data_IF_862224639252
#
_entry.id   IF_862224639252
#
_cell.length_a   1.000
_cell.length_b   1.000
_cell.length_c   1.000
_cell.angle_alpha   90.00
_cell.angle_beta   90.00
_cell.angle_gamma   90.00
#
_symmetry.space_group_name_H-M   'P 1'
#
loop_
_entity.id
_entity.type
_entity.pdbx_description
1 polymer ?
#
# COMPACT_ATOMS: atom_id res chain seq x y z
N UNK A 1 2.91 29.67 -21.01
CA UNK A 1 2.21 28.20 -20.48
C UNK A 1 2.87 27.50 -21.92
N UNK A 2 3.91 26.68 -21.66
CA UNK A 2 4.40 25.67 -22.77
C UNK A 2 2.91 24.96 -23.15
N UNK A 3 3.02 24.84 -24.08
CA UNK A 3 2.41 23.54 -24.82
C UNK A 3 3.31 22.21 -24.59
N UNK A 4 2.11 21.45 -23.97
CA UNK A 4 3.05 19.82 -24.20
C UNK A 4 1.77 19.06 -25.25
N UNK A 5 2.33 18.53 -26.31
CA UNK A 5 2.08 17.82 -27.22
C UNK A 5 3.22 16.80 -27.95
N UNK A 6 2.68 15.91 -28.49
CA UNK A 6 2.94 15.65 -29.74
C UNK A 6 4.92 16.19 -30.07
N UNK A 7 5.78 15.96 -30.29
CA UNK A 7 7.47 16.49 -30.50
C UNK A 7 7.58 17.39 -29.93
N UNK A 8 7.46 17.46 -29.01
CA UNK A 8 7.74 18.70 -27.86
C UNK A 8 9.00 18.31 -27.21
N UNK A 9 10.25 18.58 -26.90
CA UNK A 9 11.28 17.98 -26.90
C UNK A 9 11.37 18.28 -25.06
N UNK A 10 11.72 17.34 -24.51
CA UNK A 10 11.52 16.99 -23.01
C UNK A 10 13.38 16.56 -22.20
N UNK A 11 13.70 16.97 -21.01
CA UNK A 11 14.71 16.84 -20.58
C UNK A 11 14.22 15.31 -19.45
N UNK A 12 14.94 14.28 -19.71
CA UNK A 12 14.75 13.14 -18.57
C UNK A 12 15.89 12.83 -17.34
N UNK A 13 15.68 13.30 -16.01
CA UNK A 13 16.63 12.85 -15.14
C UNK A 13 18.08 12.00 -15.61
N UNK A 14 17.66 11.10 -15.94
CA UNK A 14 18.57 9.62 -16.12
C UNK A 14 18.34 9.06 -17.59
N UNK A 15 17.69 9.53 -18.44
CA UNK A 15 17.67 9.60 -20.13
C UNK A 15 18.25 10.66 -20.78
N UNK A 16 18.23 11.75 -20.18
CA UNK A 16 18.57 12.62 -21.40
C UNK A 16 17.38 13.37 -22.09
N UNK A 17 17.85 13.97 -23.18
CA UNK A 17 16.87 14.40 -24.37
C UNK A 17 15.98 13.27 -24.75
N UNK A 18 14.72 13.89 -24.60
CA UNK A 18 13.38 12.70 -25.65
C UNK A 18 12.96 14.08 -26.33
N UNK A 19 11.61 12.78 -26.38
CA UNK A 19 10.68 13.96 -27.77
C UNK A 19 9.00 12.70 -27.42
N UNK A 20 8.52 13.42 -27.12
CA UNK A 20 7.43 13.57 -26.72
C UNK A 20 6.75 12.48 -27.97
N UNK A 21 5.71 11.09 -28.11
CA UNK A 21 5.34 10.80 -28.88
C UNK A 21 3.86 11.20 -29.34
N UNK A 22 3.39 10.95 -27.49
CA UNK A 22 1.93 10.71 -27.70
C UNK A 22 1.44 11.82 -25.92
N UNK A 23 0.30 11.91 -25.96
CA UNK A 23 -0.18 12.62 -24.76
C UNK A 23 -1.19 12.41 -23.98
N UNK A 24 -1.46 12.15 -22.90
CA UNK A 24 -2.78 11.86 -22.74
C UNK A 24 -3.23 12.47 -21.16
N UNK A 25 -3.23 13.97 -21.36
CA UNK A 25 -3.60 14.84 -20.21
C UNK A 25 -4.60 14.93 -19.24
N UNK A 26 -5.47 13.55 -19.23
CA UNK A 26 -6.83 13.78 -18.55
C UNK A 26 -5.53 12.00 -17.37
N UNK A 27 -4.88 11.85 -17.76
CA UNK A 27 -4.07 10.59 -16.91
C UNK A 27 -2.67 10.99 -16.56
N UNK A 28 -2.24 12.02 -17.33
CA UNK A 28 -0.68 12.39 -16.98
C UNK A 28 0.34 11.91 -17.52
N UNK A 29 -0.27 11.02 -18.27
CA UNK A 29 0.77 10.53 -18.98
C UNK A 29 1.25 10.95 -20.52
N UNK A 30 2.56 10.33 -20.61
CA UNK A 30 3.29 10.78 -22.17
C UNK A 30 4.11 9.37 -22.27
N UNK A 31 4.19 9.12 -23.93
CA UNK A 31 4.92 8.37 -24.39
C UNK A 31 5.86 9.52 -25.26
N UNK A 32 7.20 9.06 -24.36
CA UNK A 32 8.43 10.07 -25.36
C UNK A 32 9.12 8.68 -25.73
N UNK A 33 10.24 9.30 -27.07
CA UNK A 33 11.57 8.57 -27.58
C UNK A 33 12.33 9.37 -27.13
N UNK A 34 13.90 8.48 -26.73
CA UNK A 34 15.09 8.74 -25.64
C UNK A 34 16.06 8.42 -27.09
N UNK A 35 17.24 9.35 -27.48
CA UNK A 35 17.88 9.44 -27.77
C UNK A 35 17.95 8.15 -29.07
N UNK A 36 18.61 7.05 -29.26
CA UNK A 36 18.96 5.94 -30.16
C UNK A 36 17.68 4.71 -29.74
N UNK A 37 17.11 5.04 -28.78
CA UNK A 37 16.12 3.73 -28.02
C UNK A 37 15.22 3.67 -29.25
N UNK A 38 14.73 2.10 -29.60
CA UNK A 38 13.85 1.96 -30.74
C UNK A 38 12.07 1.64 -30.26
N UNK A 39 12.37 2.08 -28.44
CA UNK A 39 11.20 2.10 -28.21
C UNK A 39 10.62 3.16 -27.83
N UNK A 40 9.23 3.74 -27.21
CA UNK A 40 8.62 4.84 -27.07
C UNK A 40 8.89 4.06 -25.43
N UNK A 41 8.79 5.32 -24.16
CA UNK A 41 8.87 5.01 -23.15
C UNK A 41 7.48 5.85 -22.08
N UNK A 42 6.77 5.15 -22.02
CA UNK A 42 5.78 5.85 -20.97
C UNK A 42 6.03 6.57 -19.80
N UNK A 43 5.52 7.71 -19.60
CA UNK A 43 5.94 8.52 -18.35
C UNK A 43 4.95 8.94 -17.84
N UNK A 44 4.85 9.39 -16.54
CA UNK A 44 3.92 10.14 -16.02
C UNK A 44 4.50 11.80 -15.09
N UNK A 45 4.14 12.68 -15.42
CA UNK A 45 3.48 14.11 -15.24
C UNK A 45 3.90 14.11 -13.93
N UNK A 46 3.57 13.76 -13.19
CA UNK A 46 3.24 13.63 -11.99
C UNK A 46 4.64 13.39 -11.14
N UNK A 47 5.60 13.43 -11.49
CA UNK A 47 7.31 13.22 -11.42
C UNK A 47 7.81 14.56 -11.18
N UNK A 48 9.02 14.32 -10.12
CA UNK A 48 10.21 15.66 -11.68
C UNK A 48 11.39 15.25 -12.02
N UNK A 49 10.80 13.71 -12.57
CA UNK A 49 11.77 13.57 -13.32
C UNK A 49 11.89 13.92 -15.03
N UNK A 50 10.96 14.49 -15.38
CA UNK A 50 10.49 15.36 -16.65
C UNK A 50 10.42 16.66 -16.16
N UNK A 51 10.89 17.57 -17.49
CA UNK A 51 10.78 18.50 -17.67
C UNK A 51 11.12 19.15 -18.73
N UNK A 52 10.40 20.46 -19.47
CA UNK A 52 11.18 21.02 -21.38
C UNK A 52 12.54 21.00 -21.04
N UNK A 53 13.01 20.98 -22.24
CA UNK A 53 14.44 21.16 -22.47
C UNK A 53 15.10 22.05 -22.43
N UNK A 54 14.70 22.88 -21.95
CA UNK A 54 15.25 24.26 -21.07
C UNK A 54 15.28 24.39 -19.65
N UNK A 55 14.90 23.26 -19.05
CA UNK A 55 14.70 23.37 -17.39
C UNK A 55 13.53 23.53 -16.75
N UNK A 56 12.24 24.09 -17.88
CA UNK A 56 11.03 24.65 -16.69
C UNK A 56 10.59 23.45 -16.74
N UNK A 57 9.67 23.19 -15.07
CA UNK A 57 9.04 22.00 -14.94
C UNK A 57 7.95 21.72 -15.40
N UNK A 58 7.37 20.55 -15.64
CA UNK A 58 6.50 20.44 -16.39
C UNK A 58 5.30 20.22 -15.19
N UNK A 59 4.39 21.15 -15.42
CA UNK A 59 3.33 21.72 -14.26
C UNK A 59 2.13 20.70 -14.63
N UNK A 60 2.18 19.69 -14.38
CA UNK A 60 0.89 18.27 -14.27
C UNK A 60 -0.08 18.62 -13.10
N UNK A 61 1.12 18.39 -12.21
CA UNK A 61 0.57 18.63 -10.66
C UNK A 61 1.47 19.14 -9.79
N UNK A 62 1.55 20.28 -9.12
CA UNK A 62 2.19 21.28 -8.66
C UNK A 62 3.11 20.32 -7.07
N UNK A 63 2.21 19.39 -7.01
CA UNK A 63 2.83 19.00 -5.55
C UNK A 63 2.66 17.11 -6.12
N UNK A 64 3.83 16.26 -6.63
CA UNK A 64 3.14 14.91 -6.80
C UNK A 64 2.53 14.26 -5.27
N UNK A 65 1.66 13.54 -5.31
CA UNK A 65 0.79 12.85 -4.41
C UNK A 65 2.22 12.31 -3.52
N UNK A 66 2.11 12.36 -1.69
CA UNK A 66 2.82 11.78 -1.18
C UNK A 66 3.29 9.97 -2.16
N UNK A 67 4.49 9.98 -2.55
CA UNK A 67 5.09 8.66 -3.28
C UNK A 67 4.35 7.69 -2.83
N UNK A 68 3.52 8.00 -1.72
CA UNK A 68 2.96 6.22 -0.85
C UNK A 68 1.91 6.62 -0.11
N UNK A 69 0.73 6.39 -0.30
CA UNK A 69 -0.32 6.76 0.88
C UNK A 69 -0.22 5.74 2.02
N UNK A 70 0.86 4.97 2.08
CA UNK A 70 0.49 4.27 3.26
C UNK A 70 0.74 5.16 4.97
N UNK A 71 1.07 6.35 4.98
CA UNK A 71 1.40 7.15 6.16
C UNK A 71 -0.46 7.58 6.08
N UNK A 72 -1.02 8.10 4.88
CA UNK A 72 -2.75 8.00 4.80
C UNK A 72 -3.41 6.99 5.40
N UNK A 73 -3.30 6.11 4.96
CA UNK A 73 -3.55 5.04 5.07
C UNK A 73 -3.97 4.40 6.35
N UNK A 74 -2.83 4.48 7.57
CA UNK A 74 -2.57 4.53 8.75
C UNK A 74 -3.12 5.55 9.37
N UNK A 75 -2.95 6.49 9.10
CA UNK A 75 -3.81 7.70 9.21
C UNK A 75 -5.52 7.60 9.61
N UNK A 76 -6.08 7.08 8.45
CA UNK A 76 -7.46 6.43 8.20
C UNK A 76 -7.98 5.83 9.05
N UNK A 77 -7.13 4.29 8.83
CA UNK A 77 -6.86 3.39 10.03
C UNK A 77 -7.35 3.78 11.11
N UNK A 78 -6.81 4.82 11.73
CA UNK A 78 -6.43 5.03 13.72
C UNK A 78 -7.52 6.16 13.88
N UNK A 79 -8.20 6.98 12.49
CA UNK A 79 -9.36 7.92 12.77
C UNK A 79 -10.27 6.86 12.38
N UNK A 80 -10.55 6.12 12.39
CA UNK A 80 -11.89 4.77 11.83
C UNK A 80 -11.77 3.54 13.59
N UNK A 81 -10.16 3.89 14.04
CA UNK A 81 -10.29 3.23 15.32
C UNK A 81 -11.26 4.01 16.46
N UNK A 82 -10.57 5.40 16.60
CA UNK A 82 -11.33 6.22 17.40
C UNK A 82 -12.56 6.33 17.38
N UNK A 83 -13.19 5.91 16.43
CA UNK A 83 -14.67 6.47 15.66
C UNK A 83 -15.35 4.61 15.76
N UNK A 84 -14.36 3.76 16.54
CA UNK A 84 -15.36 2.47 17.05
C UNK A 84 -14.85 1.40 15.75
N UNK A 85 -14.65 1.87 14.49
CA UNK A 85 -14.65 0.55 13.96
C UNK A 85 -13.16 -0.38 14.21
N UNK A 86 -12.57 -0.39 15.74
CA UNK A 86 -11.79 -1.54 15.70
C UNK A 86 -11.12 -2.93 15.61
N UNK A 87 -12.17 -3.22 14.74
CA UNK A 87 -11.73 -4.38 13.91
C UNK A 87 -11.53 -4.01 12.70
N UNK A 88 -10.80 -3.26 12.07
CA UNK A 88 -10.77 -2.80 11.10
C UNK A 88 -8.58 -3.19 10.89
N UNK A 89 -8.58 -3.86 10.24
CA UNK A 89 -6.91 -3.93 10.45
C UNK A 89 -6.06 -4.19 9.35
N UNK A 90 -4.69 -3.29 9.55
CA UNK A 90 -3.91 -3.34 8.26
C UNK A 90 -2.83 -4.42 8.00
N UNK A 91 -2.67 -5.08 7.38
CA UNK A 91 -1.33 -5.79 6.76
C UNK A 91 -0.90 -5.51 5.44
N UNK A 92 0.76 -4.91 5.67
CA UNK A 92 1.72 -4.09 5.12
C UNK A 92 3.06 -4.56 4.88
N UNK A 93 3.60 -5.07 3.81
CA UNK A 93 4.63 -5.72 3.43
C UNK A 93 4.96 -5.79 1.83
N UNK A 94 6.15 -5.70 1.73
CA UNK A 94 7.06 -5.14 0.33
C UNK A 94 6.65 -6.53 -0.54
N UNK A 95 6.57 -5.82 -1.84
CA UNK A 95 6.94 -6.48 -2.96
C UNK A 95 8.07 -7.33 -2.77
N UNK A 96 8.08 -8.43 -3.79
CA UNK A 96 9.15 -9.48 -3.88
C UNK A 96 10.25 -8.70 -4.53
N UNK A 97 9.93 -7.67 -5.05
CA UNK A 97 11.12 -6.33 -5.59
C UNK A 97 11.73 -4.99 -4.76
N UNK A 98 11.26 -4.88 -3.59
CA UNK A 98 11.61 -4.20 -2.50
C UNK A 98 11.15 -2.83 -2.93
N UNK A 99 11.25 -2.75 -4.07
CA UNK A 99 10.83 -1.22 -4.89
C UNK A 99 9.12 -0.53 -4.64
N UNK A 100 8.51 -1.64 -3.89
CA UNK A 100 6.75 -1.31 -3.75
C UNK A 100 6.21 -1.94 -2.53
N UNK A 101 5.32 -1.62 -1.81
CA UNK A 101 4.69 -2.31 -1.16
C UNK A 101 3.33 -2.75 -1.20
N UNK A 102 2.54 -3.78 -0.95
CA UNK A 102 1.21 -4.40 -0.85
C UNK A 102 0.55 -4.10 0.85
N UNK A 103 -0.51 -3.87 0.67
CA UNK A 103 -1.62 -3.18 2.05
C UNK A 103 -2.61 -4.54 1.78
N UNK A 104 -3.13 -4.40 2.81
CA UNK A 104 -4.17 -5.72 2.66
C UNK A 104 -5.50 -4.43 3.78
N UNK A 105 -6.57 -3.69 3.87
CA UNK A 105 -7.42 -3.91 4.54
C UNK A 105 -8.32 -5.08 4.37
N UNK A 106 -8.68 -5.71 6.21
CA UNK A 106 -9.50 -6.26 6.30
C UNK A 106 -10.66 -6.19 7.64
N UNK A 107 -11.32 -6.99 7.64
CA UNK A 107 -12.35 -6.49 9.12
C UNK A 107 -12.95 -8.13 9.56
N UNK A 108 -13.11 -8.17 10.95
CA UNK A 108 -13.57 -9.16 11.56
C UNK A 108 -12.50 -9.97 12.37
N UNK A 109 -12.38 -11.24 12.47
CA UNK A 109 -11.08 -12.26 13.22
C UNK A 109 -9.83 -11.65 12.52
N UNK A 110 -9.00 -11.60 13.64
CA UNK A 110 -7.54 -10.88 14.10
C UNK A 110 -6.16 -11.93 12.70
N UNK A 111 -6.95 -12.88 12.28
CA UNK A 111 -6.13 -13.69 11.01
C UNK A 111 -6.72 -13.60 9.48
N UNK A 112 -5.88 -13.32 9.00
CA UNK A 112 -5.69 -12.70 7.83
C UNK A 112 -5.18 -13.76 6.92
N UNK A 113 -4.39 -14.64 7.22
CA UNK A 113 -3.76 -16.15 6.72
C UNK A 113 -4.52 -16.87 5.75
N UNK A 114 -5.91 -16.89 6.76
CA UNK A 114 -7.19 -18.47 6.80
C UNK A 114 -7.94 -17.52 5.79
N UNK A 115 -7.79 -15.85 5.32
CA UNK A 115 -8.84 -15.23 4.19
C UNK A 115 -8.89 -15.56 2.81
N UNK A 116 -9.88 -15.90 2.44
CA UNK A 116 -9.98 -15.70 0.57
C UNK A 116 -9.80 -14.07 0.18
N UNK A 117 -9.57 -14.21 -0.94
CA UNK A 117 -8.56 -12.67 -1.00
C UNK A 117 -9.66 -11.77 -1.78
N UNK A 118 -11.18 -12.49 -1.03
CA UNK A 118 -12.10 -11.22 -1.60
C UNK A 118 -12.80 -10.61 -0.20
N UNK A 119 -12.64 -11.44 0.80
CA UNK A 119 -12.98 -10.32 2.45
C UNK A 119 -12.23 -8.98 3.03
N UNK A 120 -11.32 -8.74 1.81
CA UNK A 120 -10.80 -7.42 2.12
C UNK A 120 -10.50 -6.41 0.91
N UNK A 121 -9.89 -5.34 1.02
CA UNK A 121 -9.46 -4.07 0.53
C UNK A 121 -8.03 -4.22 0.40
N UNK A 122 -7.71 -4.86 -1.15
CA UNK A 122 -6.04 -5.03 -1.56
C UNK A 122 -5.85 -3.91 -2.41
N UNK A 123 -4.19 -3.41 -1.80
CA UNK A 123 -3.78 -2.12 -3.03
C UNK A 123 -1.99 -2.45 -3.12
N UNK A 124 -1.28 -1.94 -3.66
CA UNK A 124 0.04 -1.80 -3.57
C UNK A 124 0.28 -0.36 -4.29
N UNK A 125 1.58 0.04 -3.70
CA UNK A 125 2.21 1.29 -4.06
C UNK A 125 2.95 1.50 -5.44
N UNK A 126 2.60 0.38 -5.81
CA UNK A 126 3.06 0.39 -7.83
C UNK A 126 2.21 0.87 -8.14
N UNK A 127 0.97 0.25 -7.91
CA UNK A 127 -0.87 0.99 -8.55
C UNK A 127 -1.16 2.43 -8.35
N UNK A 128 -0.49 2.71 -7.02
CA UNK A 128 -1.02 4.08 -6.64
C UNK A 128 -0.23 4.89 -7.67
N UNK A 129 0.58 5.03 -8.26
CA UNK A 129 1.22 5.72 -9.55
C UNK A 129 0.61 5.91 -10.38
N UNK A 130 -0.90 5.05 -10.53
CA UNK A 130 -1.26 4.90 -12.26
C UNK A 130 -2.58 4.59 -12.11
N UNK A 131 -3.89 4.22 -10.56
CA UNK A 131 -4.96 4.63 -10.69
C UNK A 131 -5.26 5.37 -9.17
N UNK A 132 -6.52 5.94 -8.93
CA UNK A 132 -7.08 6.94 -7.97
C UNK A 132 -6.37 5.94 -6.23
N UNK A 133 -5.71 6.22 -5.75
CA UNK A 133 -4.89 6.52 -4.52
C UNK A 133 -5.45 5.23 -3.55
N UNK A 134 -6.26 4.66 -3.88
CA UNK A 134 -6.76 3.29 -2.81
C UNK A 134 -7.89 2.55 -3.70
N UNK A 135 -8.06 3.12 -5.15
CA UNK A 135 -9.00 2.27 -6.13
C UNK A 135 -10.82 2.35 -5.25
N UNK A 136 -11.01 3.55 -4.29
CA UNK A 136 -12.30 3.68 -3.83
C UNK A 136 -13.09 4.50 -4.62
N UNK A 137 -12.44 5.61 -5.27
CA UNK A 137 -13.34 6.61 -5.63
C UNK A 137 -12.49 7.55 -5.01
N UNK A 138 -11.21 7.09 -4.27
CA UNK A 138 -11.15 8.64 -3.68
C UNK A 138 -9.69 9.54 -4.55
N UNK A 139 -9.67 10.75 -4.14
CA UNK A 139 -8.67 11.41 -5.22
C UNK A 139 -6.86 11.74 -4.10
N UNK A 140 -6.34 11.36 -5.13
CA UNK A 140 -4.84 12.06 -5.09
C UNK A 140 -4.55 13.22 -4.30
N UNK A 141 -4.56 13.46 -2.63
CA UNK A 141 -4.33 14.36 -1.37
C UNK A 141 -5.64 14.36 -0.81
N UNK A 142 -6.18 13.53 -0.74
CA UNK A 142 -7.80 13.39 -0.13
C UNK A 142 -7.25 13.30 1.75
N UNK A 143 -7.73 13.97 2.03
CA UNK A 143 -7.30 13.88 4.18
C UNK A 143 -8.16 12.75 4.62
N UNK A 144 -7.55 13.09 5.45
CA UNK A 144 -8.38 11.33 6.28
C UNK A 144 -9.51 11.14 6.40
N UNK A 145 -10.44 12.27 6.33
CA UNK A 145 -12.14 12.30 6.37
C UNK A 145 -12.27 11.87 5.03
N UNK A 146 -11.79 12.69 3.85
CA UNK A 146 -11.87 12.32 2.55
C UNK A 146 -11.76 10.85 2.35
N UNK A 147 -10.74 10.57 2.82
CA UNK A 147 -10.55 8.97 2.52
C UNK A 147 -11.75 7.80 3.35
N UNK A 148 -12.04 8.26 4.54
CA UNK A 148 -12.73 7.58 5.24
C UNK A 148 -14.27 8.13 4.14
N UNK A 149 -14.69 8.60 3.76
CA UNK A 149 -16.01 8.88 3.16
C UNK A 149 -16.00 8.24 1.73
N UNK A 150 -14.89 8.56 1.35
CA UNK A 150 -14.81 7.35 -0.22
C UNK A 150 -14.48 5.81 0.48
N UNK A 151 -14.21 5.68 1.43
CA UNK A 151 -14.12 4.08 1.60
C UNK A 151 -15.78 3.29 2.22
N UNK A 152 -16.13 4.70 2.71
CA UNK A 152 -17.90 4.17 3.44
C UNK A 152 -18.38 4.10 1.83
N UNK A 153 -18.30 5.08 1.32
CA UNK A 153 -19.18 4.97 -0.04
C UNK A 153 -19.28 3.88 -0.93
N UNK A 154 -17.69 3.35 -0.72
CA UNK A 154 -17.67 2.21 -2.09
C UNK A 154 -18.12 1.23 -1.16
N UNK A 155 -17.34 0.89 0.03
CA UNK A 155 -18.13 -0.76 0.80
C UNK A 155 -18.98 -0.23 2.41
N UNK A 156 -19.84 0.20 1.79
CA UNK A 156 -20.27 0.47 3.56
C UNK A 156 -20.45 -0.99 4.41
N UNK A 157 -20.66 -2.04 3.50
CA UNK A 157 -21.23 -3.57 4.25
C UNK A 157 -19.80 -3.81 4.73
N UNK A 158 -18.80 -3.83 4.07
CA UNK A 158 -17.67 -4.32 4.35
C UNK A 158 -17.10 -3.32 5.45
N UNK A 159 -17.28 -2.18 5.80
CA UNK A 159 -17.11 -1.30 6.83
C UNK A 159 -17.78 -1.18 8.30
N UNK A 160 -19.15 -1.74 7.97
CA UNK A 160 -19.60 -1.72 8.88
C UNK A 160 -19.13 -3.58 9.77
N UNK A 161 -18.91 -4.39 8.98
CA UNK A 161 -17.84 -5.37 9.89
C UNK A 161 -17.05 -4.81 10.70
N UNK A 162 -16.06 -3.79 10.46
CA UNK A 162 -15.18 -3.40 11.41
C UNK A 162 -15.80 -2.77 12.81
N UNK A 163 -17.09 -2.78 12.63
CA UNK A 163 -17.46 -2.09 14.10
C UNK A 163 -17.65 -2.72 14.98
N UNK A 164 -17.12 -2.54 16.39
CA UNK A 164 -16.69 -3.41 17.68
C UNK A 164 -15.68 -3.23 18.10
N UNK A 165 -15.24 -3.34 19.26
CA UNK A 165 -14.29 -3.44 20.32
C UNK A 165 -13.20 -4.54 19.76
N UNK A 166 -11.52 -3.86 19.85
CA UNK A 166 -10.71 -4.64 19.80
C UNK A 166 -9.51 -3.25 20.52
N UNK A 167 -10.01 -3.36 21.71
CA UNK A 167 -9.14 -2.29 22.10
C UNK A 167 -7.46 -2.55 22.20
N UNK A 168 -6.43 -4.02 22.23
CA UNK A 168 -5.45 -4.33 22.58
C UNK A 168 -5.18 -3.82 20.98
N UNK A 169 -5.59 -3.82 19.90
CA UNK A 169 -5.33 -3.97 18.61
C UNK A 169 -5.43 -2.64 18.48
N UNK A 170 -6.13 -1.80 18.56
CA UNK A 170 -6.34 -0.25 18.59
C UNK A 170 -5.55 0.45 19.39
N UNK A 171 -5.16 0.06 20.52
CA UNK A 171 -4.10 0.61 21.70
C UNK A 171 -2.46 0.54 20.80
N UNK A 172 -2.21 -0.90 20.38
CA UNK A 172 -1.21 -0.87 19.83
C UNK A 172 -1.18 0.03 18.27
N UNK A 173 -2.15 -0.22 17.35
CA UNK A 173 -1.90 0.58 15.85
C UNK A 173 -1.56 1.58 16.60
N UNK A 174 -2.14 3.16 17.69
CA UNK A 174 -2.63 4.11 17.77
C UNK A 174 -1.00 4.54 18.21
N UNK A 175 -0.43 3.55 19.04
CA UNK A 175 1.46 3.65 19.19
C UNK A 175 2.16 3.43 18.42
N UNK A 176 1.38 2.83 17.43
CA UNK A 176 2.88 2.98 16.14
C UNK A 176 2.43 3.90 14.97
N UNK A 177 0.63 4.48 14.94
CA UNK A 177 1.16 5.59 14.41
C UNK A 177 1.55 7.29 15.08
N UNK A 178 1.63 6.92 16.26
CA UNK A 178 2.16 8.12 16.96
C UNK A 178 3.75 8.19 16.61
N UNK A 179 4.72 6.77 16.88
CA UNK A 179 5.99 6.53 16.83
C UNK A 179 6.25 6.70 15.21
N UNK A 180 5.41 6.67 14.44
CA UNK A 180 5.82 6.90 12.70
C UNK A 180 4.96 7.64 11.55
N UNK A 181 3.81 8.09 11.91
CA UNK A 181 3.12 9.19 11.10
C UNK A 181 4.01 10.61 11.77
N UNK A 182 4.07 11.22 10.35
CA UNK A 182 3.44 11.04 8.86
C UNK A 182 4.76 10.41 7.90
N UNK A 183 5.79 10.07 8.38
CA UNK A 183 7.09 10.15 7.92
C UNK A 183 6.85 8.53 7.67
N UNK A 184 6.42 7.18 8.40
CA UNK A 184 7.51 6.21 8.26
C UNK A 184 6.08 5.37 8.09
N UNK A 185 6.20 3.59 7.79
CA UNK A 185 5.78 3.07 7.73
C UNK A 185 5.74 1.95 8.64
N UNK A 186 5.23 1.15 8.99
CA UNK A 186 5.57 -0.69 9.34
C UNK A 186 5.64 -1.90 8.07
N UNK A 187 6.56 -2.78 8.52
CA UNK A 187 5.81 -3.92 7.58
C UNK A 187 6.06 -5.34 7.93
N UNK A 188 4.71 -5.90 7.99
CA UNK A 188 5.08 -7.37 8.35
C UNK A 188 5.65 -8.35 8.18
N UNK A 189 6.68 -8.21 6.93
CA UNK A 189 7.02 -8.81 5.63
C UNK A 189 8.28 -9.60 6.89
N UNK A 190 8.26 -10.91 6.53
CA UNK A 190 9.55 -11.72 7.67
C UNK A 190 10.59 -11.95 6.18
N UNK A 191 11.82 -10.81 6.37
CA UNK A 191 12.81 -11.21 5.88
C UNK A 191 13.52 -12.58 6.26
N UNK A 192 13.42 -13.65 5.44
CA UNK A 192 14.38 -14.71 6.15
C UNK A 192 15.37 -14.98 5.27
N UNK A 193 16.81 -14.67 6.34
CA UNK A 193 17.69 -14.85 6.19
C UNK A 193 18.08 -16.05 5.37
N UNK A 194 18.99 -16.14 4.28
CA UNK A 194 19.14 -17.29 3.20
C UNK A 194 20.02 -18.48 3.84
N UNK A 195 18.76 -19.99 3.48
CA UNK A 195 19.30 -20.85 4.54
C UNK A 195 19.04 -20.38 5.84
N UNK A 196 18.67 -19.81 6.22
CA UNK A 196 18.18 -19.75 7.83
C UNK A 196 16.82 -20.00 8.29
N UNK A 197 16.53 -20.55 9.60
CA UNK A 197 15.48 -20.73 10.29
C UNK A 197 14.47 -19.70 10.57
N UNK A 198 12.81 -19.79 10.72
CA UNK A 198 12.59 -18.40 10.91
C UNK A 198 13.22 -17.88 12.18
N UNK A 199 13.40 -16.46 11.95
CA UNK A 199 13.96 -15.28 12.97
C UNK A 199 12.71 -15.67 13.93
N UNK A 200 12.75 -16.15 15.35
CA UNK A 200 12.14 -15.53 16.42
C UNK A 200 11.55 -13.73 16.51
N UNK A 201 10.73 -13.50 16.22
CA UNK A 201 9.99 -12.40 16.24
C UNK A 201 10.85 -11.10 16.42
N UNK A 202 11.67 -10.71 15.41
CA UNK A 202 12.24 -9.35 15.16
C UNK A 202 11.67 -8.24 15.54
N UNK A 203 11.82 -6.83 15.69
CA UNK A 203 10.92 -6.07 15.71
C UNK A 203 10.61 -5.50 14.25
N UNK A 204 9.43 -4.90 14.32
CA UNK A 204 8.66 -4.67 13.39
C UNK A 204 9.53 -3.80 12.02
N UNK A 205 9.76 -4.41 11.37
CA UNK A 205 10.39 -3.59 10.14
C UNK A 205 9.86 -2.06 9.88
N UNK A 206 10.67 -0.86 9.87
CA UNK A 206 10.15 0.56 9.65
C UNK A 206 10.75 1.11 8.28
N UNK A 207 10.12 1.69 7.59
CA UNK A 207 10.65 2.17 6.26
C UNK A 207 9.84 3.19 6.00
N UNK A 208 10.99 4.38 5.01
CA UNK A 208 10.50 5.88 4.98
C UNK A 208 9.41 5.52 4.07
N UNK A 209 8.27 6.56 4.06
CA UNK A 209 7.24 6.60 3.30
C UNK A 209 7.60 7.60 1.67
N UNK A 210 8.80 8.18 1.88
CA UNK A 210 9.55 8.89 1.17
C UNK A 210 11.26 9.17 0.92
N UNK A 211 11.66 8.80 -0.16
CA UNK A 211 12.92 8.69 -0.46
C UNK A 211 14.19 9.70 0.32
N UNK A 212 13.29 11.09 0.76
CA UNK A 212 14.05 12.22 1.82
C UNK A 212 14.35 11.47 3.06
N UNK A 213 13.61 11.44 3.62
CA UNK A 213 13.60 10.76 4.85
C UNK A 213 14.85 10.66 5.59
N UNK A 214 15.22 10.56 6.90
CA UNK A 214 16.44 9.94 7.15
C UNK A 214 16.13 8.38 7.25
N UNK A 215 17.26 7.57 7.81
CA UNK A 215 16.59 6.19 8.34
C UNK A 215 15.98 6.30 9.62
N UNK A 216 14.88 5.56 10.05
CA UNK A 216 14.31 5.84 11.17
C UNK A 216 15.03 5.62 12.66
N UNK A 217 14.86 6.24 13.47
CA UNK A 217 15.83 6.64 14.78
C UNK A 217 15.02 6.61 15.92
N UNK A 218 13.58 6.18 15.80
CA UNK A 218 12.58 6.54 16.86
C UNK A 218 12.23 4.52 17.58
N UNK A 219 11.51 4.64 18.29
CA UNK A 219 11.59 3.11 19.00
C UNK A 219 11.14 1.87 18.15
N UNK A 220 11.59 0.95 18.82
CA UNK A 220 11.46 -0.43 17.84
C UNK A 220 9.63 -0.65 18.39
N UNK A 221 9.17 -0.97 16.65
CA UNK A 221 7.54 -1.43 16.77
C UNK A 221 7.84 -3.06 17.17
N UNK A 222 6.62 -3.29 17.98
CA UNK A 222 6.50 -4.71 18.63
C UNK A 222 4.91 -5.15 17.31
N UNK A 223 4.89 -6.28 17.42
CA UNK A 223 4.06 -6.75 16.30
C UNK A 223 2.53 -6.51 17.51
N UNK A 224 1.85 -6.68 16.52
CA UNK A 224 0.66 -6.27 16.80
C UNK A 224 -0.28 -7.64 17.54
N UNK A 225 -0.83 -7.50 18.29
CA UNK A 225 -1.58 -8.44 19.15
C UNK A 225 -2.57 -9.33 18.81
N UNK A 226 -2.02 -11.10 19.32
CA UNK A 226 -2.26 -11.67 18.70
C UNK A 226 -2.05 -12.59 17.50
N UNK A 227 -0.83 -11.96 16.46
CA UNK A 227 -0.15 -12.11 15.27
C UNK A 227 1.16 -12.23 15.18
N UNK A 228 1.23 -12.35 16.94
CA UNK A 228 2.91 -13.27 16.86
C UNK A 228 2.85 -14.33 16.66
N UNK A 229 3.48 -15.28 16.03
CA UNK A 229 3.50 -16.67 15.90
C UNK A 229 2.50 -16.91 14.72
N UNK A 230 1.93 -16.31 14.50
CA UNK A 230 0.76 -17.16 12.98
C UNK A 230 1.46 -17.56 12.18
N UNK A 231 2.69 -16.77 11.57
CA UNK A 231 3.38 -17.60 10.91
C UNK A 231 4.40 -18.79 10.73
N UNK A 232 4.34 -19.13 12.31
CA UNK A 232 4.67 -20.44 12.35
C UNK A 232 4.35 -21.90 12.44
N UNK A 233 2.66 -21.20 12.56
CA UNK A 233 1.79 -22.91 11.94
C UNK A 233 1.81 -23.03 10.93
N UNK A 234 1.91 -24.93 10.57
CA UNK A 234 1.35 -24.92 9.26
C UNK A 234 0.03 -24.51 8.96
N UNK A 235 -0.11 -23.57 8.22
CA UNK A 235 -1.19 -23.27 7.58
C UNK A 235 -2.06 -24.29 6.27
N UNK A 236 -2.47 -25.31 7.09
CA UNK A 236 -3.48 -26.26 6.36
C UNK A 236 -4.50 -25.32 4.80
N UNK A 237 -4.18 -25.38 3.70
CA UNK A 237 -4.58 -24.75 2.61
C UNK A 237 -4.94 -25.56 2.13
N UNK A 238 -6.37 -25.75 1.34
CA UNK A 238 -7.10 -24.68 2.08
C UNK A 238 -7.75 -24.90 2.99
N UNK A 239 -8.19 -24.06 3.80
CA UNK A 239 -8.80 -23.97 4.85
C UNK A 239 -10.29 -25.34 4.77
N UNK A 240 -9.88 -26.49 6.22
CA UNK A 240 -11.28 -26.90 6.38
C UNK A 240 -12.42 -26.37 6.27
N UNK A 241 -13.54 -27.57 5.80
CA UNK A 241 -15.03 -26.62 5.28
C UNK A 241 -15.06 -26.40 7.01
N UNK A 242 -15.77 -25.37 7.48
CA UNK A 242 -16.97 -25.17 8.78
C UNK A 242 -17.84 -26.06 8.81
N UNK A 243 -17.43 -26.94 9.66
CA UNK A 243 -18.10 -28.38 10.60
C UNK A 243 -19.24 -27.48 11.12
N UNK A 244 -20.36 -27.21 10.83
CA UNK A 244 -21.83 -26.85 11.41
C UNK A 244 -22.25 -27.80 12.42
N UNK A 245 -21.62 -29.21 11.93
CA UNK A 245 -22.74 -30.24 12.26
C UNK A 245 -21.92 -31.05 13.45
N UNK A 246 -20.54 -30.48 13.81
CA UNK A 246 -19.86 -31.41 14.90
C UNK A 246 -19.41 -32.76 14.77
N UNK A 247 -19.87 -33.64 13.69
CA UNK A 247 -19.76 -34.84 13.55
C UNK A 247 -18.00 -35.07 13.09
N UNK A 248 -16.84 -35.32 12.86
CA UNK A 248 -15.58 -35.62 12.63
C UNK A 248 -15.73 -36.34 11.35
N UNK A 249 -15.36 -35.66 10.09
CA UNK A 249 -14.83 -35.86 8.85
C UNK A 249 -14.29 -37.36 9.39
N UNK A 250 -14.20 -38.54 8.36
CA UNK A 250 -13.45 -39.76 8.49
C UNK A 250 -12.79 -39.78 6.97
N UNK A 251 -11.63 -39.14 7.16
CA UNK A 251 -10.49 -39.39 5.96
C UNK A 251 -10.91 -39.99 4.60
N UNK A 252 -11.42 -39.77 4.01
CA UNK A 252 -11.81 -40.83 2.78
C UNK A 252 -10.03 -41.74 2.50
N UNK A 253 -10.35 -42.58 2.78
CA UNK A 253 -8.93 -43.18 2.16
C UNK A 253 -9.10 -43.60 0.57
N UNK A 254 -8.12 -43.07 -0.44
CA UNK A 254 -7.88 -42.91 -1.59
C UNK A 254 -6.84 -44.36 -1.49
N UNK A 255 -7.11 -45.25 -2.33
CA UNK A 255 -6.34 -46.59 -3.32
C UNK A 255 -5.52 -45.92 -4.30
#
# INVERSE_FOLDING_TARGET
MKALAPGTVIFHRHRGYGVITTVNLLTGWISARFGNESRTLDLNLSTDEVQFADGEAILFRRAPPDRMPHARLMAMVRALHQAGYQKLYLYSWPKPSGLHWRWHLFTGPRDWMQRSWREGWYGSGADYNSNPVMGWGDSPGATTDELIHALAKFDPQGLAQALGRDEDHTAWFASVCDALLPGYMYSLDMQRPDGGPLTEMPPVPVIPVRATLPPYAGPDITWPPGWAGLWSKVHVMPAPRINLTGLPEVPEQTD
#
